data_IF_444444395987
#
_entry.id   IF_444444395987
#
_cell.length_a   1.000
_cell.length_b   1.000
_cell.length_c   1.000
_cell.angle_alpha   90.00
_cell.angle_beta   90.00
_cell.angle_gamma   90.00
#
_symmetry.space_group_name_H-M   'P 1'
#
loop_
_entity.id
_entity.type
_entity.pdbx_description
1 polymer ?
#
# COMPACT_ATOMS: atom_id res chain seq x y z
N UNK A 1 -14.47 9.51 15.26
CA UNK A 1 -14.51 8.38 16.58
C UNK A 1 -12.92 8.49 16.84
N UNK A 2 -12.86 7.45 18.41
CA UNK A 2 -11.34 7.85 18.79
C UNK A 2 -10.75 6.68 18.31
N UNK A 3 -9.61 6.39 17.72
CA UNK A 3 -8.66 5.69 17.45
C UNK A 3 -8.77 4.77 18.06
N UNK A 4 -8.91 3.19 17.75
CA UNK A 4 -8.34 1.79 18.46
C UNK A 4 -6.89 1.56 18.79
N UNK A 5 -6.41 2.26 19.30
CA UNK A 5 -5.35 1.65 19.99
C UNK A 5 -4.79 0.56 20.62
N UNK A 6 -6.13 -0.50 21.36
CA UNK A 6 -5.79 -1.26 21.70
C UNK A 6 -5.57 -2.64 20.84
N UNK A 7 -5.60 -2.78 19.68
CA UNK A 7 -5.27 -3.68 18.72
C UNK A 7 -3.88 -4.62 19.16
N UNK A 8 -3.07 -4.08 19.91
CA UNK A 8 -2.07 -4.90 20.12
C UNK A 8 -2.41 -5.63 21.28
N UNK A 9 -3.25 -5.65 21.98
CA UNK A 9 -3.88 -6.66 23.51
C UNK A 9 -4.86 -7.37 23.23
N UNK A 10 -5.38 -7.36 21.96
CA UNK A 10 -6.86 -8.31 21.63
C UNK A 10 -6.55 -9.26 20.83
N UNK A 11 -7.24 -10.36 20.62
CA UNK A 11 -7.16 -10.91 19.47
C UNK A 11 -7.66 -10.43 17.86
N UNK A 12 -7.42 -10.05 17.28
CA UNK A 12 -7.65 -9.67 15.77
C UNK A 12 -8.54 -10.77 14.67
N UNK A 13 -10.19 -10.60 14.69
CA UNK A 13 -10.92 -11.73 13.75
C UNK A 13 -10.48 -11.70 12.62
N UNK A 14 -9.67 -10.10 11.87
CA UNK A 14 -9.66 -9.81 10.58
C UNK A 14 -8.15 -9.25 10.37
N UNK A 15 -7.80 -9.52 9.78
CA UNK A 15 -5.98 -9.57 9.34
C UNK A 15 -6.16 -7.62 9.08
N UNK A 16 -7.08 -7.46 8.45
CA UNK A 16 -6.95 -5.63 8.05
C UNK A 16 -7.01 -5.11 9.08
N UNK A 17 -7.18 -5.23 10.68
CA UNK A 17 -7.35 -5.03 11.62
C UNK A 17 -5.86 -4.49 11.95
N UNK A 18 -5.29 -5.18 11.58
CA UNK A 18 -3.33 -5.20 12.05
C UNK A 18 -2.80 -4.04 10.96
N UNK A 19 -3.82 -3.35 10.25
CA UNK A 19 -3.41 -2.44 9.22
C UNK A 19 -3.44 -0.80 9.55
N UNK A 20 -2.63 0.08 9.73
CA UNK A 20 -2.21 0.96 10.69
C UNK A 20 -2.26 0.87 12.40
N UNK A 21 -2.75 1.93 12.77
CA UNK A 21 -2.25 2.24 14.54
C UNK A 21 -0.84 2.11 14.84
N UNK A 22 0.06 1.98 13.85
CA UNK A 22 1.79 1.94 14.27
C UNK A 22 2.08 2.73 14.77
N UNK A 23 3.21 2.45 15.45
CA UNK A 23 3.67 3.08 16.27
C UNK A 23 4.45 4.52 16.17
N UNK A 24 4.45 5.18 16.93
CA UNK A 24 5.64 6.90 16.90
C UNK A 24 6.79 6.32 17.47
N UNK A 25 7.65 6.48 17.14
CA UNK A 25 9.20 6.18 17.93
C UNK A 25 9.90 7.82 17.86
N UNK A 26 10.45 7.84 19.35
CA UNK A 26 11.24 9.18 19.59
C UNK A 26 12.93 8.80 19.02
N UNK A 27 13.44 9.00 17.85
CA UNK A 27 14.56 9.27 17.72
C UNK A 27 15.74 10.07 18.39
N UNK A 28 16.75 9.24 19.41
CA UNK A 28 17.05 10.03 20.40
C UNK A 28 18.56 10.93 19.79
N UNK A 29 19.02 10.11 18.99
CA UNK A 29 20.71 10.63 18.47
C UNK A 29 19.86 11.96 17.75
N UNK A 30 19.07 11.45 16.86
CA UNK A 30 18.68 12.63 16.06
C UNK A 30 18.32 13.58 16.31
N UNK A 31 17.66 13.63 17.36
CA UNK A 31 16.55 14.61 18.33
C UNK A 31 17.82 15.28 19.04
N UNK A 32 18.84 14.60 19.77
CA UNK A 32 20.01 15.91 20.56
C UNK A 32 20.51 16.58 19.08
N UNK A 33 20.75 16.07 17.97
CA UNK A 33 21.70 16.46 17.55
C UNK A 33 20.91 17.94 16.97
N UNK A 34 19.53 17.68 16.06
CA UNK A 34 18.68 18.68 15.09
C UNK A 34 18.47 19.71 16.57
N UNK A 35 18.74 19.76 17.77
CA UNK A 35 17.76 20.05 19.03
C UNK A 35 16.18 20.74 18.99
N UNK A 36 15.54 19.21 18.89
CA UNK A 36 14.49 19.60 18.44
C UNK A 36 13.73 17.76 18.67
N UNK A 37 12.08 17.78 18.71
CA UNK A 37 11.93 16.28 19.55
C UNK A 37 11.46 15.72 17.49
N UNK A 38 12.20 14.71 16.86
CA UNK A 38 12.58 14.09 15.68
C UNK A 38 11.36 12.36 15.98
N UNK A 39 10.15 12.57 15.21
CA UNK A 39 9.56 11.39 15.79
C UNK A 39 9.65 10.68 13.89
N UNK A 40 9.58 9.17 14.26
CA UNK A 40 9.62 8.07 12.76
C UNK A 40 8.28 7.39 13.49
N UNK A 41 7.26 7.90 12.25
CA UNK A 41 6.38 7.21 12.07
C UNK A 41 6.91 5.32 11.75
N UNK A 42 6.32 4.28 12.48
CA UNK A 42 6.83 2.88 12.03
C UNK A 42 6.04 1.98 11.58
N UNK A 43 6.01 2.42 9.88
CA UNK A 43 4.93 1.86 8.41
C UNK A 43 5.22 0.20 8.87
N UNK A 44 6.37 -0.21 9.20
CA UNK A 44 6.92 -1.91 8.86
C UNK A 44 6.29 -3.01 9.99
N UNK A 45 5.36 -2.21 11.26
CA UNK A 45 4.51 -2.73 11.90
C UNK A 45 3.19 -3.42 11.30
N UNK A 46 2.72 -2.82 9.63
CA UNK A 46 1.73 -3.25 8.89
C UNK A 46 1.57 -4.55 8.97
N UNK A 47 0.88 -5.62 7.97
CA UNK A 47 1.05 -7.18 7.97
C UNK A 47 2.21 -6.89 6.74
N UNK A 48 2.19 -6.49 5.64
CA UNK A 48 3.59 -6.51 4.44
C UNK A 48 4.47 -6.20 5.11
N UNK A 49 4.85 -5.47 6.04
CA UNK A 49 5.61 -4.44 6.18
C UNK A 49 6.09 -3.28 5.37
N UNK A 50 4.90 -2.56 5.05
CA UNK A 50 4.87 -1.39 4.49
C UNK A 50 3.59 -0.35 4.70
N UNK A 51 3.83 0.73 4.59
CA UNK A 51 2.94 2.01 4.56
C UNK A 51 1.73 1.74 3.27
N UNK A 52 1.80 0.39 2.58
CA UNK A 52 0.83 0.16 1.08
C UNK A 52 0.47 -0.47 1.46
N UNK A 53 0.27 -1.30 2.77
CA UNK A 53 -1.29 -1.93 3.24
C UNK A 53 -1.97 -1.14 2.79
N UNK A 54 -2.23 0.52 3.99
CA UNK A 54 -2.75 1.18 4.05
C UNK A 54 -3.69 1.56 2.61
N UNK A 55 -3.26 2.17 1.78
CA UNK A 55 -3.80 2.45 0.65
C UNK A 55 -3.96 1.50 -0.72
N UNK A 56 -3.66 0.08 -0.08
CA UNK A 56 -4.07 -1.16 -0.93
C UNK A 56 -5.77 -1.30 -0.49
N UNK A 57 -5.51 -1.64 0.75
CA UNK A 57 -6.22 -1.53 1.91
C UNK A 57 -8.14 -0.71 1.45
N UNK A 58 -7.53 0.52 1.53
CA UNK A 58 -9.11 1.62 1.26
C UNK A 58 -9.14 1.76 -0.26
N UNK A 59 -8.37 1.61 -1.36
CA UNK A 59 -8.56 1.78 -3.07
C UNK A 59 -8.96 0.48 -3.50
N UNK A 60 -8.90 -0.82 -2.61
CA UNK A 60 -10.02 -1.95 -3.09
C UNK A 60 -11.37 -2.30 -2.63
N UNK A 61 -11.28 -1.61 -1.19
CA UNK A 61 -12.31 -1.75 -0.47
C UNK A 61 -13.06 0.12 -1.07
N UNK A 62 -12.55 0.81 -1.37
CA UNK A 62 -13.77 1.36 -2.40
C UNK A 62 -14.31 1.43 -3.39
N UNK A 63 -13.15 0.63 -4.23
CA UNK A 63 -13.61 0.04 -5.69
C UNK A 63 -14.89 -0.99 -5.69
N UNK A 64 -14.71 -1.53 -4.30
CA UNK A 64 -15.70 -2.73 -4.02
C UNK A 64 -17.05 -2.02 -3.97
N UNK A 65 -16.81 -0.88 -2.97
CA UNK A 65 -18.03 -0.43 -2.13
C UNK A 65 -18.98 0.41 -3.45
N UNK A 66 -18.16 1.26 -4.81
CA UNK A 66 -18.74 1.60 -5.60
C UNK A 66 -18.98 0.79 -6.85
N UNK A 67 -18.68 -0.35 -6.71
CA UNK A 67 -19.19 -1.63 -7.99
C UNK A 67 -18.25 -1.37 -8.97
N UNK A 68 -16.77 -0.45 -9.02
CA UNK A 68 -15.80 -0.43 -9.93
C UNK A 68 -15.04 -1.81 -9.99
N UNK A 69 -14.60 -2.46 -8.97
CA UNK A 69 -13.98 -3.90 -8.73
C UNK A 69 -15.82 -4.86 -8.65
N UNK A 70 -15.88 -5.23 -9.33
CA UNK A 70 -17.10 -6.39 -9.50
C UNK A 70 -16.75 -7.68 -9.26
N UNK A 71 -17.14 -8.78 -8.50
CA UNK A 71 -17.24 -10.60 -8.29
C UNK A 71 -16.85 -10.83 -9.64
N UNK A 72 -15.68 -12.07 -9.74
CA UNK A 72 -15.29 -12.07 -10.91
C UNK A 72 -14.14 -11.31 -11.73
N UNK A 73 -14.08 -9.96 -11.54
CA UNK A 73 -12.62 -9.39 -12.15
C UNK A 73 -11.55 -9.69 -11.56
N UNK A 74 -10.19 -9.42 -12.27
CA UNK A 74 -8.82 -9.21 -11.70
C UNK A 74 -8.04 -8.30 -11.73
N UNK A 75 -7.65 -8.06 -10.11
CA UNK A 75 -6.82 -6.74 -9.86
C UNK A 75 -5.49 -6.99 -11.24
N UNK A 76 -5.20 -5.92 -11.65
CA UNK A 76 -3.77 -5.50 -12.13
C UNK A 76 -3.12 -4.94 -11.57
N UNK A 77 -1.88 -4.56 -11.66
CA UNK A 77 -1.43 -3.58 -11.21
C UNK A 77 0.25 -3.65 -11.68
N UNK A 78 0.97 -2.53 -11.89
CA UNK A 78 2.32 -1.96 -12.24
C UNK A 78 3.19 -1.58 -10.95
N UNK A 79 3.80 -2.56 -10.73
CA UNK A 79 4.56 -2.49 -9.16
C UNK A 79 5.74 -3.60 -9.29
N UNK A 80 6.73 -2.38 -8.98
CA UNK A 80 8.42 -2.73 -8.78
C UNK A 80 8.82 -3.54 -7.17
N UNK A 81 7.71 -2.83 -6.24
CA UNK A 81 8.43 -3.23 -4.80
C UNK A 81 7.09 -3.45 -3.52
N UNK A 82 7.11 -2.39 -2.27
CA UNK A 82 5.85 -2.41 -1.15
C UNK A 82 4.62 -2.47 -1.51
N UNK A 83 3.98 -1.58 -3.25
CA UNK A 83 3.16 -1.65 -3.65
C UNK A 83 1.98 -2.79 -3.95
N UNK A 84 3.33 -3.69 -4.86
CA UNK A 84 2.50 -4.77 -5.40
C UNK A 84 2.57 -5.67 -4.52
N UNK A 85 3.21 -5.79 -3.44
CA UNK A 85 3.19 -7.09 -2.13
C UNK A 85 2.23 -6.48 -1.55
N UNK A 86 1.98 -5.27 -1.27
CA UNK A 86 0.11 -4.90 -0.33
C UNK A 86 -1.07 -4.95 -1.62
N UNK A 87 -0.75 -4.93 -2.70
CA UNK A 87 -1.97 -5.29 -3.64
C UNK A 87 -1.88 -6.52 -3.66
N UNK A 88 -0.86 -7.76 -4.10
CA UNK A 88 -1.13 -9.20 -3.68
C UNK A 88 -1.58 -9.47 -2.55
N UNK A 89 -1.52 -9.11 -1.39
CA UNK A 89 -1.96 -9.31 -0.31
C UNK A 89 -3.70 -8.85 -0.09
N UNK A 90 -3.98 -7.56 -0.23
CA UNK A 90 -4.63 -7.77 0.08
C UNK A 90 -6.12 -8.20 -1.22
N UNK A 91 -5.57 -8.02 -2.45
CA UNK A 91 -6.41 -8.92 -3.27
C UNK A 91 -6.69 -10.34 -3.16
N UNK A 92 -5.83 -11.01 -2.62
CA UNK A 92 -5.61 -12.31 -1.70
C UNK A 92 -6.90 -12.46 -1.03
N UNK A 93 -6.58 -11.59 0.29
CA UNK A 93 -7.62 -11.71 1.73
C UNK A 93 -8.92 -11.22 0.68
N UNK A 94 -9.19 -10.85 -0.43
CA UNK A 94 -10.85 -10.47 -0.86
C UNK A 94 -10.94 -11.60 -1.39
N UNK A 95 -10.29 -12.45 -2.06
CA UNK A 95 -10.38 -13.71 -2.81
C UNK A 95 -10.77 -13.03 -4.58
N UNK A 96 -10.00 -12.08 -4.40
CA UNK A 96 -9.89 -11.53 -6.21
C UNK A 96 -8.33 -11.99 -6.27
N UNK A 97 -8.22 -12.72 -7.67
CA UNK A 97 -7.03 -12.57 -8.58
C UNK A 97 -6.27 -11.72 -8.70
N UNK A 98 -5.19 -11.16 -8.65
CA UNK A 98 -4.10 -10.61 -8.77
C UNK A 98 -2.97 -10.86 -9.69
N UNK A 99 -2.84 -9.83 -11.06
CA UNK A 99 -1.98 -9.75 -11.79
C UNK A 99 -0.76 -8.46 -11.74
N UNK A 100 0.56 -9.01 -11.30
CA UNK A 100 1.84 -7.90 -10.95
C UNK A 100 2.07 -8.09 -12.16
N UNK A 101 2.48 -6.89 -13.18
CA UNK A 101 3.52 -6.33 -14.09
C UNK A 101 4.49 -6.04 -13.77
N UNK A 102 5.62 -6.44 -13.46
CA UNK A 102 7.30 -5.79 -13.33
C UNK A 102 8.09 -6.26 -14.30
N UNK A 103 8.93 -5.41 -14.09
CA UNK A 103 10.75 -5.59 -15.27
C UNK A 103 11.05 -6.80 -14.22
N UNK A 104 11.64 -7.42 -15.40
CA UNK A 104 12.42 -8.81 -15.02
C UNK A 104 13.97 -8.50 -14.36
N UNK A 105 14.64 -6.93 -14.14
CA UNK A 105 15.55 -6.93 -13.66
C UNK A 105 15.15 -6.57 -11.93
N UNK A 106 14.04 -6.74 -11.17
CA UNK A 106 14.11 -6.12 -9.94
C UNK A 106 14.36 -7.64 -9.01
N UNK A 107 13.75 -7.49 -7.63
CA UNK A 107 14.58 -8.46 -6.73
C UNK A 107 13.68 -9.82 -6.98
N UNK A 108 14.52 -10.75 -6.88
CA UNK A 108 14.02 -12.21 -6.46
C UNK A 108 12.75 -11.93 -5.02
N UNK A 109 13.73 -11.75 -4.29
CA UNK A 109 12.85 -11.48 -2.80
C UNK A 109 11.34 -10.87 -3.14
N UNK A 110 11.07 -10.29 -3.87
CA UNK A 110 9.99 -9.15 -4.26
C UNK A 110 8.84 -10.22 -4.98
N UNK A 111 9.40 -10.44 -6.08
CA UNK A 111 8.06 -11.62 -6.63
C UNK A 111 8.12 -12.76 -5.72
N UNK A 112 8.94 -13.33 -5.14
CA UNK A 112 8.53 -14.77 -4.11
C UNK A 112 7.76 -14.09 -3.29
N UNK A 113 8.07 -13.07 -2.64
CA UNK A 113 6.51 -11.99 -1.69
C UNK A 113 4.92 -12.61 -2.38
N UNK A 114 5.00 -11.62 -3.37
CA UNK A 114 4.13 -11.27 -4.32
C UNK A 114 3.65 -12.32 -4.72
N UNK A 115 4.42 -13.87 -4.82
CA UNK A 115 4.12 -15.27 -5.55
C UNK A 115 3.51 -15.86 -3.86
N UNK A 116 4.00 -15.86 -3.30
CA UNK A 116 3.53 -16.12 -1.81
C UNK A 116 1.88 -16.19 -1.30
N UNK A 117 1.67 -14.85 -1.75
CA UNK A 117 0.42 -13.95 -1.67
C UNK A 117 -0.58 -14.59 -2.86
N UNK A 118 0.01 -15.32 -4.04
CA UNK A 118 -1.13 -16.04 -4.83
C UNK A 118 -1.16 -14.83 -6.12
N UNK A 119 -0.11 -13.82 -6.31
CA UNK A 119 -0.43 -12.98 -7.47
C UNK A 119 0.37 -13.43 -8.77
N UNK A 120 -0.15 -13.63 -9.75
CA UNK A 120 0.22 -13.75 -11.23
C UNK A 120 1.54 -12.50 -11.24
N UNK A 121 2.29 -13.23 -12.11
CA UNK A 121 3.52 -11.87 -12.15
C UNK A 121 4.02 -11.99 -13.49
N UNK A 122 3.59 -11.05 -14.22
CA UNK A 122 3.62 -10.88 -15.89
C UNK A 122 5.62 -10.00 -15.58
N UNK A 123 6.23 -10.11 -16.31
CA UNK A 123 8.13 -9.98 -16.70
C UNK A 123 7.75 -9.12 -17.74
N UNK A 124 8.33 -7.82 -17.65
CA UNK A 124 8.44 -6.83 -18.86
C UNK A 124 10.14 -6.93 -19.25
N UNK A 125 11.00 -6.32 -19.78
CA UNK A 125 12.32 -6.84 -20.26
C UNK A 125 12.31 -5.28 -19.63
N UNK A 126 13.23 -4.85 -18.74
CA UNK A 126 14.39 -4.05 -17.94
C UNK A 126 14.27 -4.27 -16.76
N UNK A 127 15.16 -3.31 -16.00
CA UNK A 127 14.98 -2.45 -14.79
C UNK A 127 14.18 -1.94 -14.10
N UNK A 128 14.31 -1.21 -13.02
CA UNK A 128 13.74 -0.66 -12.21
C UNK A 128 13.25 1.15 -12.80
N UNK A 129 13.87 1.31 -13.34
CA UNK A 129 13.59 2.88 -14.39
C UNK A 129 12.67 2.24 -15.81
N UNK A 130 12.51 0.99 -15.89
CA UNK A 130 11.47 0.79 -16.97
C UNK A 130 10.05 0.61 -17.17
N UNK A 131 9.81 1.26 -15.91
CA UNK A 131 8.02 1.67 -15.11
C UNK A 131 7.31 1.67 -16.36
N UNK A 132 7.25 2.38 -17.82
CA UNK A 132 6.89 3.14 -18.55
C UNK A 132 6.40 1.78 -19.66
N UNK A 133 7.30 0.37 -19.49
CA UNK A 133 7.06 -0.65 -20.15
C UNK A 133 5.88 -1.66 -19.55
N UNK A 134 5.85 -1.65 -17.91
CA UNK A 134 5.03 -2.19 -17.54
C UNK A 134 3.52 -1.44 -17.50
N UNK A 135 3.14 -0.01 -17.55
CA UNK A 135 2.25 0.46 -17.88
C UNK A 135 1.57 -0.10 -19.22
N UNK A 136 2.80 0.10 -19.93
CA UNK A 136 2.22 -0.25 -21.50
C UNK A 136 1.69 -1.50 -21.50
N UNK A 137 2.64 -2.51 -20.83
CA UNK A 137 1.83 -3.77 -20.63
C UNK A 137 -0.01 -4.00 -19.99
N UNK A 138 0.23 -3.23 -19.12
CA UNK A 138 -1.05 -3.24 -18.31
C UNK A 138 -2.18 -2.93 -19.11
N UNK A 139 -1.96 -1.74 -19.76
CA UNK A 139 -2.91 -1.02 -20.38
C UNK A 139 -3.28 -2.37 -21.83
N UNK A 140 -2.23 -3.03 -22.46
CA UNK A 140 -2.23 -3.95 -23.85
C UNK A 140 -3.44 -4.84 -23.24
N UNK A 141 -3.36 -5.32 -21.65
CA UNK A 141 -3.95 -6.51 -21.45
C UNK A 141 -5.29 -6.40 -20.80
N UNK A 142 -5.77 -4.80 -21.03
CA UNK A 142 -7.07 -4.62 -20.44
C UNK A 142 -7.49 -4.35 -21.55
N UNK A 143 -7.20 -3.53 -22.60
CA UNK A 143 -8.06 -3.75 -23.89
C UNK A 143 -7.81 -4.50 -24.99
N UNK A 144 -7.32 -5.65 -24.17
CA UNK A 144 -7.24 -6.78 -24.66
C UNK A 144 -8.48 -8.13 -24.70
N UNK A 145 -9.30 -7.06 -23.14
CA UNK A 145 -9.41 -8.18 -22.20
C UNK A 145 -10.62 -7.06 -21.34
N UNK A 146 -11.50 -6.40 -22.26
CA UNK A 146 -12.51 -6.01 -21.58
C UNK A 146 -13.35 -6.28 -20.33
N UNK A 147 -13.45 -5.60 -19.53
CA UNK A 147 -14.38 -5.84 -18.25
C UNK A 147 -13.46 -6.92 -17.53
N UNK A 148 -12.43 -7.28 -17.93
CA UNK A 148 -11.67 -8.37 -17.11
C UNK A 148 -10.92 -8.05 -16.02
N UNK A 149 -10.18 -6.71 -15.98
CA UNK A 149 -9.49 -6.31 -15.20
C UNK A 149 -9.74 -4.92 -14.21
N UNK A 150 -9.69 -4.62 -13.12
CA UNK A 150 -10.21 -3.32 -12.47
C UNK A 150 -8.53 -2.90 -12.27
N UNK A 151 -7.67 -1.93 -12.13
CA UNK A 151 -6.39 -1.15 -11.72
C UNK A 151 -6.60 -0.11 -10.39
N UNK A 152 -5.95 -0.21 -9.09
CA UNK A 152 -6.05 0.41 -8.76
C UNK A 152 -5.17 1.93 -8.87
N UNK A 153 -4.61 1.81 -10.04
CA UNK A 153 -4.08 3.57 -10.58
C UNK A 153 -3.38 4.43 -9.48
N UNK A 154 -2.51 3.51 -8.56
CA UNK A 154 -1.94 4.37 -7.24
C UNK A 154 -1.56 5.88 -7.63
N UNK A 155 -1.26 6.16 -8.30
CA UNK A 155 -0.76 7.30 -9.06
C UNK A 155 -2.05 8.63 -8.48
N UNK A 156 -2.84 8.45 -9.20
CA UNK A 156 -4.06 8.59 -10.13
C UNK A 156 -5.31 8.89 -8.66
N UNK A 157 -5.23 7.90 -8.45
CA UNK A 157 -6.69 7.44 -7.49
C UNK A 157 -6.49 8.11 -6.24
N UNK A 158 -7.72 8.71 -6.11
CA UNK A 158 -8.32 9.59 -4.97
C UNK A 158 -8.17 8.96 -3.49
N UNK A 159 -9.05 8.32 -3.56
CA UNK A 159 -8.51 6.87 -2.47
C UNK A 159 -6.85 6.38 -1.64
N UNK A 160 -6.26 7.15 -2.49
CA UNK A 160 -4.94 6.85 -1.89
C UNK A 160 -4.31 7.64 -0.64
N UNK A 161 -4.77 8.73 -1.36
CA UNK A 161 -4.40 10.09 -0.50
C UNK A 161 -5.41 10.11 0.78
N UNK A 162 -6.62 9.58 0.32
CA UNK A 162 -8.19 9.40 1.54
C UNK A 162 -7.39 8.72 2.77
N UNK A 163 -6.89 7.24 1.93
CA UNK A 163 -6.18 6.55 2.71
C UNK A 163 -5.42 6.86 4.07
N UNK A 164 -4.56 7.45 3.66
CA UNK A 164 -3.24 8.81 4.58
C UNK A 164 -4.20 9.65 5.31
N UNK A 165 -4.87 10.46 4.91
CA UNK A 165 -5.77 11.11 5.20
C UNK A 165 -7.01 10.76 6.54
N UNK A 166 -7.61 9.59 6.62
CA UNK A 166 -8.09 8.79 7.28
C UNK A 166 -7.60 7.97 8.09
N UNK A 167 -6.06 7.60 8.13
CA UNK A 167 -4.97 6.84 8.74
C UNK A 167 -3.95 7.32 9.50
N UNK A 168 -3.15 7.59 8.23
CA UNK A 168 -2.06 8.49 8.91
C UNK A 168 -1.40 9.12 9.69
N UNK A 169 -2.24 10.20 8.84
CA UNK A 169 -2.41 12.29 9.44
C UNK A 169 -3.44 11.67 10.80
N UNK A 170 -3.90 10.83 10.82
CA UNK A 170 -4.83 11.42 12.06
C UNK A 170 -4.46 10.51 13.36
N UNK A 171 -3.58 9.76 12.98
CA UNK A 171 -2.49 8.51 13.87
C UNK A 171 -1.58 9.50 14.70
N UNK A 172 -0.98 10.11 13.79
CA UNK A 172 0.14 11.02 13.93
C UNK A 172 -1.02 12.74 15.06
N UNK A 173 -1.98 13.08 14.63
CA UNK A 173 -2.27 13.78 15.45
C UNK A 173 -2.68 13.50 16.46
N UNK A 174 -3.13 12.72 16.68
CA UNK A 174 -3.29 11.66 18.11
C UNK A 174 -2.39 11.52 18.90
N UNK A 175 -1.33 10.58 17.96
CA UNK A 175 0.10 10.05 18.99
C UNK A 175 0.90 11.54 20.03
N UNK A 176 0.79 12.38 19.12
CA UNK A 176 1.30 13.66 19.41
C UNK A 176 0.26 14.81 19.83
N UNK A 177 -0.74 14.48 20.28
CA UNK A 177 -1.50 15.05 20.70
C UNK A 177 -1.86 16.81 20.18
N UNK A 178 -1.47 17.19 18.96
CA UNK A 178 -1.79 17.89 17.81
C UNK A 178 -0.75 19.00 17.81
N UNK A 179 0.39 17.96 18.73
CA UNK A 179 2.06 19.03 19.01
C UNK A 179 2.52 18.41 17.28
N UNK A 180 2.43 19.10 16.31
CA UNK A 180 3.91 19.18 14.96
C UNK A 180 3.62 20.14 14.58
N UNK A 181 5.33 20.76 14.76
CA UNK A 181 5.31 21.58 14.36
C UNK A 181 5.58 21.48 12.49
N UNK A 182 6.39 20.87 12.32
CA UNK A 182 6.71 20.05 10.85
C UNK A 182 6.69 18.47 10.66
N UNK A 183 6.26 18.68 9.20
CA UNK A 183 6.11 17.21 8.98
C UNK A 183 6.95 16.82 7.67
N UNK A 184 8.02 15.66 7.59
CA UNK A 184 8.72 15.82 6.49
C UNK A 184 8.30 14.10 6.01
N UNK A 185 8.15 13.89 5.04
CA UNK A 185 7.74 12.55 4.34
C UNK A 185 8.47 12.10 2.62
N UNK A 186 9.07 11.83 2.24
CA UNK A 186 9.60 11.17 0.75
C UNK A 186 8.19 11.30 -0.32
N UNK A 187 8.19 11.77 -1.46
CA UNK A 187 7.31 11.75 -2.27
C UNK A 187 7.54 10.48 -2.86
N UNK A 188 6.24 9.85 -3.13
CA UNK A 188 6.26 8.58 -4.23
C UNK A 188 5.12 9.07 -5.15
N UNK A 189 3.72 8.72 -4.65
CA UNK A 189 2.98 8.81 -5.66
C UNK A 189 1.86 9.82 -5.15
N UNK A 190 2.23 10.94 -3.95
CA UNK A 190 1.86 11.64 -3.27
C UNK A 190 0.33 11.80 -2.54
N UNK A 191 0.05 10.55 -2.32
CA UNK A 191 -0.84 10.32 -1.14
C UNK A 191 -0.34 10.34 0.05
#
# INVERSE_FOLDING_TARGET
>A
MPLKWDKYIQVQENIFDLIGLTPLFRMPKVSEKAGANILGKIEWYSPTGSLKDRIYHKMIHEAIARGDLKPGMEIIESSTGNAGIACAFVGRMLDYPVTIVMPKGMSKERRKLMAAYGAQIILTPGGESDVDLCLKKVKELKDKHPGKYWEPGQFSNPDNTLAHYETTGAEIWEQTRGKVDAFIASQGTGG
#
